data_IF_639141318395
#
_entry.id   IF_639141318395
#
_cell.length_a   1.000
_cell.length_b   1.000
_cell.length_c   1.000
_cell.angle_alpha   90.00
_cell.angle_beta   90.00
_cell.angle_gamma   90.00
#
_symmetry.space_group_name_H-M   'P 1'
#
loop_
_entity.id
_entity.type
_entity.pdbx_description
1 polymer ?
#
# COMPACT_ATOMS: atom_id res chain seq x y z
N UNK A 1 -2.53 -15.52 14.79
CA UNK A 1 -2.50 -14.94 14.24
C UNK A 1 -3.06 -15.41 12.60
N UNK A 2 -3.17 -14.38 11.74
CA UNK A 2 -3.43 -15.10 10.28
C UNK A 2 -2.23 -15.23 9.60
N UNK A 3 -1.87 -16.21 8.92
CA UNK A 3 -0.27 -16.11 8.11
C UNK A 3 -0.41 -15.60 6.74
N UNK A 4 0.84 -14.80 6.41
CA UNK A 4 0.46 -14.62 4.95
C UNK A 4 1.43 -15.31 4.31
N UNK A 5 1.16 -15.48 3.01
CA UNK A 5 2.18 -16.53 2.34
C UNK A 5 3.58 -15.85 1.83
N UNK A 6 4.54 -16.61 2.05
CA UNK A 6 5.72 -16.27 2.13
C UNK A 6 6.35 -15.95 0.52
N UNK A 7 5.69 -15.00 -0.08
CA UNK A 7 6.49 -14.55 -1.84
C UNK A 7 6.19 -12.75 -1.62
N UNK A 8 7.04 -12.73 -2.52
CA UNK A 8 7.29 -11.32 -2.51
C UNK A 8 6.25 -10.08 -3.39
N UNK A 9 5.99 -8.95 -3.15
CA UNK A 9 5.34 -8.23 -3.91
C UNK A 9 6.06 -6.78 -3.47
N UNK A 10 5.31 -5.87 -4.69
CA UNK A 10 5.75 -4.93 -4.85
C UNK A 10 4.72 -3.95 -4.20
N UNK A 11 5.10 -2.40 -3.06
CA UNK A 11 4.17 -2.29 -2.44
C UNK A 11 4.50 -0.66 -2.81
N UNK A 12 3.26 0.32 -2.77
CA UNK A 12 3.24 1.85 -3.02
C UNK A 12 1.66 2.27 -2.46
N UNK A 13 2.22 3.12 -1.31
CA UNK A 13 1.25 4.02 -0.57
C UNK A 13 1.26 4.85 -1.83
N UNK A 14 0.01 5.45 -1.70
CA UNK A 14 -0.49 6.62 -2.73
C UNK A 14 0.66 7.74 -1.61
N UNK A 15 0.43 8.54 -3.08
CA UNK A 15 0.90 9.70 -3.47
C UNK A 15 -0.21 10.87 -2.23
N UNK A 16 0.77 11.95 -1.69
CA UNK A 16 0.39 12.93 -0.91
C UNK A 16 -1.18 13.31 -1.18
N UNK A 17 -2.01 12.75 0.13
CA UNK A 17 -3.50 13.67 -0.29
C UNK A 17 -3.79 15.06 0.12
N UNK A 18 -4.92 15.04 0.26
CA UNK A 18 -5.06 16.64 0.80
C UNK A 18 -5.14 16.34 2.64
N UNK A 19 -6.01 15.37 2.70
CA UNK A 19 -5.71 14.86 4.53
C UNK A 19 -4.55 15.01 5.15
N UNK A 20 -3.37 14.03 3.88
CA UNK A 20 -2.30 14.01 4.26
C UNK A 20 -1.25 15.51 5.18
N UNK A 21 -1.70 16.32 3.72
CA UNK A 21 -1.30 17.75 3.51
C UNK A 21 -1.69 18.14 5.04
N UNK A 22 -3.09 18.13 5.17
CA UNK A 22 -3.82 19.07 6.83
C UNK A 22 -3.44 18.05 8.00
N UNK A 23 -2.07 16.81 7.72
CA UNK A 23 -2.00 15.94 8.99
C UNK A 23 -3.89 15.39 9.67
N UNK A 24 -4.81 15.21 9.35
CA UNK A 24 -5.29 14.45 9.48
C UNK A 24 -5.69 13.10 9.15
N UNK A 25 -6.67 12.69 9.89
CA UNK A 25 -6.87 10.75 9.92
C UNK A 25 -8.04 10.86 8.18
N UNK A 26 -7.22 10.49 6.87
CA UNK A 26 -8.67 10.02 6.41
C UNK A 26 -8.48 8.63 6.34
N UNK A 27 -8.91 7.37 6.94
CA UNK A 27 -9.21 6.39 7.34
C UNK A 27 -9.54 5.91 5.59
N UNK A 28 -10.63 5.55 5.59
CA UNK A 28 -11.83 5.35 4.42
C UNK A 28 -12.45 6.72 3.69
N UNK A 29 -12.37 7.24 4.53
CA UNK A 29 -13.07 8.75 3.63
C UNK A 29 -12.33 9.00 2.10
N UNK A 30 -13.31 9.28 1.06
CA UNK A 30 -12.20 9.48 -0.59
C UNK A 30 -11.42 10.72 0.06
N UNK A 31 -10.70 11.03 -0.65
CA UNK A 31 -9.57 12.48 -0.68
C UNK A 31 -9.03 12.62 -1.67
N UNK A 32 -9.20 13.40 -2.07
CA UNK A 32 -7.78 13.30 -3.76
C UNK A 32 -5.94 13.61 -3.50
N UNK A 33 -5.66 13.06 -4.41
CA UNK A 33 -4.23 13.52 -3.93
C UNK A 33 -3.76 15.25 -4.17
N UNK A 34 -3.40 15.84 -3.81
CA UNK A 34 -2.50 17.02 -3.52
C UNK A 34 -1.87 17.43 -5.13
N UNK A 35 -1.37 18.59 -5.81
CA UNK A 35 -0.95 18.72 -7.16
C UNK A 35 0.75 18.28 -6.44
N UNK A 36 1.39 17.74 -5.32
CA UNK A 36 2.67 17.49 -5.22
C UNK A 36 2.28 15.52 -5.00
N UNK A 37 1.26 15.38 -4.24
CA UNK A 37 0.55 13.38 -4.42
C UNK A 37 0.90 13.61 -5.92
N UNK A 38 0.48 14.26 -6.73
CA UNK A 38 0.42 13.65 -8.09
C UNK A 38 1.39 14.04 -8.98
N UNK A 39 2.98 14.36 -8.42
CA UNK A 39 4.26 14.32 -8.87
C UNK A 39 4.83 13.49 -8.56
N UNK A 40 4.42 13.04 -7.09
CA UNK A 40 5.34 11.78 -6.68
C UNK A 40 5.40 10.82 -7.26
N UNK A 41 3.33 10.56 -7.72
CA UNK A 41 3.62 9.55 -8.22
C UNK A 41 3.78 9.05 -9.68
N UNK A 42 3.62 9.94 -9.92
CA UNK A 42 4.26 10.57 -11.73
C UNK A 42 6.07 10.16 -11.37
N UNK A 43 6.33 10.46 -10.15
CA UNK A 43 8.22 10.22 -10.13
C UNK A 43 8.19 8.62 -10.40
N UNK A 44 7.26 7.78 -9.30
CA UNK A 44 7.34 6.69 -9.38
C UNK A 44 7.16 5.94 -10.64
N UNK A 45 6.81 6.24 -11.42
CA UNK A 45 6.62 6.35 -12.86
C UNK A 45 8.00 5.88 -13.59
N UNK A 46 9.18 6.53 -12.70
CA UNK A 46 10.47 6.00 -13.64
C UNK A 46 11.07 4.58 -13.14
N UNK A 47 10.47 3.66 -12.23
CA UNK A 47 10.78 2.67 -11.96
C UNK A 47 9.64 1.77 -12.04
N UNK A 48 8.42 1.87 -12.40
CA UNK A 48 7.05 1.24 -12.43
C UNK A 48 6.73 1.44 -14.14
N UNK A 49 6.74 2.65 -14.53
CA UNK A 49 6.12 2.95 -15.68
C UNK A 49 6.45 1.65 -16.78
N UNK A 50 7.22 1.47 -17.18
CA UNK A 50 8.13 0.45 -18.60
C UNK A 50 7.80 -0.96 -17.80
N UNK A 51 7.42 -0.75 -16.68
CA UNK A 51 7.45 -2.41 -16.31
C UNK A 51 6.10 -3.08 -16.78
N UNK A 52 6.08 -4.34 -17.92
CA UNK A 52 4.74 -4.82 -17.80
C UNK A 52 4.43 -6.27 -16.84
N UNK A 53 3.26 -5.14 -16.25
CA UNK A 53 3.02 -5.80 -14.74
C UNK A 53 2.37 -7.47 -15.18
N UNK A 54 2.44 -7.91 -14.58
CA UNK A 54 1.26 -9.37 -14.81
C UNK A 54 0.13 -9.05 -14.13
N UNK A 55 -0.03 -8.33 -12.55
CA UNK A 55 -0.81 -7.57 -11.93
C UNK A 55 -0.44 -6.39 -11.83
N UNK A 56 -1.38 -5.40 -11.78
CA UNK A 56 -1.73 -4.17 -10.73
C UNK A 56 -3.38 -4.20 -10.29
N UNK A 57 -3.22 -3.58 -9.06
CA UNK A 57 -4.46 -4.06 -7.83
C UNK A 57 -3.89 -2.45 -7.33
N UNK A 58 -5.33 -2.20 -7.31
CA UNK A 58 -5.52 -1.05 -6.42
C UNK A 58 -6.59 -1.12 -5.06
N UNK A 59 -6.48 -0.35 -3.62
CA UNK A 59 -7.52 0.17 -3.02
C UNK A 59 -8.20 0.76 -4.29
N UNK A 60 -9.42 1.02 -3.82
CA UNK A 60 -10.67 1.48 -4.54
C UNK A 60 -10.85 2.76 -4.35
N UNK A 61 -10.07 3.54 -3.59
CA UNK A 61 -9.84 5.04 -2.98
C UNK A 61 -9.34 5.40 -3.85
N UNK A 62 -9.99 6.82 -3.92
CA UNK A 62 -9.55 7.52 -5.63
C UNK A 62 -7.94 7.93 -5.39
N UNK A 63 -7.20 8.52 -3.84
CA UNK A 63 -5.61 8.98 -3.77
C UNK A 63 -5.09 7.58 -4.30
N UNK A 64 -5.62 5.75 -4.09
CA UNK A 64 -4.82 5.07 -4.27
C UNK A 64 -4.43 4.74 -5.90
N UNK A 65 -6.16 4.58 -6.48
CA UNK A 65 -6.23 4.64 -8.09
C UNK A 65 -5.46 5.49 -8.74
N UNK A 66 -5.72 7.11 -8.20
CA UNK A 66 -4.94 7.85 -9.25
C UNK A 66 -3.28 7.78 -8.90
N UNK A 67 -3.30 7.74 -7.94
CA UNK A 67 -1.87 7.51 -7.74
C UNK A 67 -0.98 5.95 -8.58
N UNK A 68 -1.66 4.70 -8.73
CA UNK A 68 -1.62 3.90 -9.73
C UNK A 68 -1.65 3.94 -10.72
N UNK A 69 -2.67 4.58 -11.68
CA UNK A 69 -2.72 5.33 -12.69
C UNK A 69 -1.28 6.40 -12.86
N UNK A 70 -1.08 7.73 -12.37
CA UNK A 70 -0.11 8.11 -12.44
C UNK A 70 1.33 7.19 -12.75
N UNK A 71 1.36 6.29 -11.74
CA UNK A 71 2.88 5.47 -11.24
C UNK A 71 3.49 4.11 -12.72
N UNK A 72 1.83 3.89 -13.28
CA UNK A 72 1.85 2.93 -13.95
C UNK A 72 1.75 3.08 -15.38
N UNK A 73 1.29 4.34 -16.11
CA UNK A 73 0.22 4.93 -16.98
C UNK A 73 -0.48 4.66 -17.74
N UNK A 74 -1.35 3.63 -17.04
CA UNK A 74 -2.22 2.50 -17.18
C UNK A 74 -3.70 3.03 -16.06
N UNK A 75 -4.82 2.06 -16.14
CA UNK A 75 -5.71 1.90 -15.08
C UNK A 75 -5.24 0.63 -14.20
N UNK A 76 -5.51 0.50 -12.88
CA UNK A 76 -5.30 -0.87 -12.56
C UNK A 76 -5.70 -1.67 -13.02
N UNK A 77 -5.48 -3.33 -13.10
CA UNK A 77 -6.20 -4.19 -13.63
C UNK A 77 -7.60 -4.44 -12.99
N UNK A 78 -7.57 -4.55 -11.63
CA UNK A 78 -8.76 -4.67 -10.48
C UNK A 78 -8.66 -3.55 -8.82
N UNK A 79 -10.04 -3.58 -8.86
CA UNK A 79 -9.53 -2.51 -7.59
C UNK A 79 -10.23 -3.24 -6.24
N UNK A 80 -9.71 -3.82 -5.52
CA UNK A 80 -10.03 -4.50 -4.53
C UNK A 80 -10.42 -3.89 -3.08
N UNK A 81 -11.22 -3.93 -2.80
CA UNK A 81 -12.13 -3.07 -1.23
C UNK A 81 -11.48 -3.65 0.03
N UNK A 82 -10.41 -4.92 -0.34
CA UNK A 82 -10.04 -5.52 1.20
C UNK A 82 -8.42 -4.56 0.79
N UNK A 83 -8.05 -3.59 0.28
CA UNK A 83 -6.96 -3.20 0.44
C UNK A 83 -7.07 -1.51 0.73
N UNK A 84 -8.33 -1.27 1.13
CA UNK A 84 -8.63 -0.07 2.08
C UNK A 84 -7.88 0.08 2.89
N UNK A 85 -7.43 1.66 3.29
CA UNK A 85 -6.86 1.52 4.54
C UNK A 85 -8.00 1.55 6.30
N UNK A 86 -7.46 1.47 7.30
CA UNK A 86 -8.08 1.06 8.13
C UNK A 86 -9.06 1.84 8.44
N UNK A 87 -10.37 1.40 8.48
CA UNK A 87 -11.40 2.17 9.06
C UNK A 87 -11.42 2.60 10.41
N UNK A 88 -11.14 4.80 10.45
CA UNK A 88 -10.89 5.06 11.88
C UNK A 88 -12.30 5.48 12.50
N UNK A 89 -13.47 4.96 11.53
CA UNK A 89 -14.66 5.46 13.01
C UNK A 89 -14.80 6.93 13.12
N UNK A 90 -15.37 7.39 14.21
CA UNK A 90 -15.19 8.73 14.92
C UNK A 90 -13.89 9.23 14.86
N UNK A 91 -12.56 8.87 14.53
CA UNK A 91 -11.43 9.47 14.44
C UNK A 91 -11.17 10.15 12.76
N UNK A 92 -11.65 9.56 11.97
CA UNK A 92 -11.53 10.23 10.78
C UNK A 92 -12.26 11.69 10.84
N UNK A 93 -11.01 12.59 9.91
CA UNK A 93 -10.92 13.81 10.17
C UNK A 93 -10.42 14.61 11.43
N UNK A 94 -10.18 13.52 12.29
CA UNK A 94 -9.74 14.51 13.58
C UNK A 94 -7.72 14.18 13.12
N UNK A 95 -7.07 15.56 13.86
CA UNK A 95 -5.57 15.06 13.28
C UNK A 95 -4.99 13.85 14.01
N UNK A 96 -3.31 13.87 12.90
CA UNK A 96 -3.18 12.47 13.21
C UNK A 96 -2.13 13.16 15.00
N UNK A 97 -2.59 12.61 15.71
CA UNK A 97 -1.83 12.15 17.28
C UNK A 97 -0.13 12.03 16.61
N UNK A 98 0.08 12.07 17.77
CA UNK A 98 1.50 11.92 17.46
C UNK A 98 2.00 10.76 17.44
N UNK A 99 1.41 9.58 17.92
CA UNK A 99 1.27 8.02 17.98
C UNK A 99 -0.15 7.76 17.54
N UNK A 100 0.11 6.75 17.26
CA UNK A 100 -1.04 6.32 16.67
C UNK A 100 -1.54 5.33 17.59
N UNK A 101 -3.33 5.21 17.64
CA UNK A 101 -3.86 3.87 19.24
C UNK A 101 -3.89 2.87 18.11
N UNK A 102 -3.25 1.75 17.21
CA UNK A 102 -3.26 1.12 15.97
C UNK A 102 -4.01 0.08 16.40
N UNK A 103 -3.30 -0.79 18.45
CA UNK A 103 -4.32 -1.70 18.63
C UNK A 103 -5.56 -1.44 19.29
N UNK A 104 -6.19 -0.41 19.50
CA UNK A 104 -7.14 0.06 20.11
C UNK A 104 -8.30 0.22 19.18
N UNK A 105 -9.66 -0.50 19.35
CA UNK A 105 -10.75 -0.57 18.21
C UNK A 105 -10.99 0.97 18.62
N UNK A 106 -11.14 1.76 17.61
CA UNK A 106 -11.75 3.19 17.60
C UNK A 106 -13.30 3.18 17.33
N UNK A 107 -13.99 3.98 17.83
CA UNK A 107 -15.87 3.57 17.88
C UNK A 107 -16.41 3.87 16.26
N UNK A 108 -17.17 2.72 15.98
CA UNK A 108 -17.79 3.06 15.03
C UNK A 108 -16.45 1.95 13.59
N UNK A 109 -15.21 1.96 13.88
CA UNK A 109 -14.48 1.95 13.42
C UNK A 109 -14.02 0.41 13.47
N UNK A 110 -12.91 -0.17 12.25
CA UNK A 110 -12.71 -1.20 12.46
C UNK A 110 -11.61 -1.45 13.22
N UNK A 111 -11.34 -2.60 14.14
CA UNK A 111 -10.87 -3.49 15.44
C UNK A 111 -9.57 -3.52 14.36
N UNK A 112 -8.00 -3.65 14.94
CA UNK A 112 -6.91 -4.02 15.41
C UNK A 112 -6.77 -5.38 14.02
N UNK A 113 -7.48 -6.74 14.87
CA UNK A 113 -7.64 -7.57 14.70
C UNK A 113 -8.71 -7.95 13.47
N UNK A 114 -9.52 -7.36 13.10
CA UNK A 114 -10.27 -7.54 11.73
C UNK A 114 -9.86 -7.19 10.79
N UNK A 115 -8.99 -5.90 10.85
CA UNK A 115 -8.21 -5.13 9.88
C UNK A 115 -7.19 -5.86 9.26
N UNK A 116 -6.11 -6.80 10.31
CA UNK A 116 -4.99 -7.49 9.78
C UNK A 116 -5.47 -8.73 9.53
N UNK A 117 -6.36 -9.16 10.10
CA UNK A 117 -7.58 -10.43 9.09
C UNK A 117 -7.59 -10.06 7.74
N UNK A 118 -8.11 -9.28 7.85
CA UNK A 118 -8.99 -8.92 6.17
C UNK A 118 -7.11 -8.14 5.15
N UNK A 119 -6.35 -7.47 5.60
CA UNK A 119 -5.43 -7.44 4.77
C UNK A 119 -4.66 -8.45 4.72
N UNK A 120 -4.26 -9.42 5.58
CA UNK A 120 -3.59 -10.97 5.27
C UNK A 120 -4.60 -11.73 4.15
N UNK A 121 -6.23 -12.07 4.47
CA UNK A 121 -7.04 -12.60 3.53
C UNK A 121 -6.81 -11.94 1.96
N UNK A 122 -6.82 -10.68 1.77
CA UNK A 122 -6.57 -10.09 0.94
C UNK A 122 -5.29 -10.71 0.29
N UNK A 123 -4.10 -10.45 0.50
CA UNK A 123 -2.71 -10.56 0.45
C UNK A 123 -2.69 -11.74 -0.43
N UNK A 124 -3.32 -12.84 0.63
CA UNK A 124 -3.32 -14.15 0.19
C UNK A 124 -3.98 -14.62 -1.11
N UNK A 125 -4.80 -13.93 -1.33
CA UNK A 125 -5.80 -14.11 -2.28
C UNK A 125 -4.84 -13.46 -3.58
N UNK A 126 -4.34 -12.61 -3.60
CA UNK A 126 -3.14 -11.92 -4.66
C UNK A 126 -2.32 -12.63 -4.70
N UNK A 127 -1.26 -13.17 -3.66
CA UNK A 127 -0.14 -13.57 -4.06
C UNK A 127 -0.33 -15.10 -4.30
N UNK A 128 -1.18 -15.83 -4.21
CA UNK A 128 -1.60 -17.26 -4.69
C UNK A 128 -1.17 -17.29 -5.92
N UNK A 129 -2.30 -16.25 -6.88
CA UNK A 129 -2.47 -16.00 -8.44
C UNK A 129 -1.44 -15.83 -9.01
N UNK A 130 -0.19 -14.31 -8.35
CA UNK A 130 0.57 -13.67 -9.20
C UNK A 130 1.98 -13.72 -8.31
N UNK A 131 2.84 -14.38 -8.53
CA UNK A 131 4.22 -14.40 -8.08
C UNK A 131 5.07 -12.52 -7.38
N UNK A 132 4.60 -11.65 -8.28
CA UNK A 132 5.28 -10.03 -8.03
C UNK A 132 4.25 -9.20 -7.94
N UNK A 133 3.08 -9.43 -7.84
CA UNK A 133 2.34 -8.48 -7.83
C UNK A 133 2.58 -6.62 -7.76
N UNK A 134 2.51 -5.57 -8.37
CA UNK A 134 2.41 -4.60 -7.86
C UNK A 134 0.77 -3.95 -6.86
N UNK A 135 0.58 -3.69 -5.80
CA UNK A 135 0.02 -3.32 -5.04
C UNK A 135 -0.05 -1.86 -4.74
N UNK A 136 -1.24 -1.45 -4.47
CA UNK A 136 -1.38 0.04 -4.55
C UNK A 136 -2.39 0.31 -3.53
N UNK A 137 -1.97 0.89 -2.15
CA UNK A 137 -2.59 1.54 -0.86
C UNK A 137 -2.13 2.26 0.13
N UNK A 138 -2.41 1.76 1.32
CA UNK A 138 -1.89 2.70 2.30
C UNK A 138 -1.34 2.41 3.74
N UNK A 139 -0.79 3.45 4.38
CA UNK A 139 -0.22 3.25 5.25
C UNK A 139 -0.24 1.80 6.63
N UNK A 140 -1.54 1.53 6.93
CA UNK A 140 -1.88 0.60 7.21
C UNK A 140 -1.40 -0.94 7.07
N UNK A 141 -1.60 -1.03 5.48
CA UNK A 141 -0.96 -2.19 4.89
C UNK A 141 0.54 -2.68 5.72
N UNK A 142 1.06 -1.57 5.74
CA UNK A 142 3.08 -2.20 5.84
C UNK A 142 2.93 -2.01 7.68
N UNK A 143 1.80 -1.28 8.32
CA UNK A 143 1.72 -1.92 9.65
C UNK A 143 0.97 -3.11 10.13
N UNK A 144 0.23 -3.99 9.33
CA UNK A 144 0.48 -4.92 9.29
C UNK A 144 1.59 -6.00 8.91
N UNK A 145 2.02 -5.72 7.42
CA UNK A 145 3.47 -6.44 7.44
C UNK A 145 4.39 -6.31 8.55
N UNK A 146 4.75 -5.28 9.51
CA UNK A 146 5.77 -5.31 10.54
C UNK A 146 4.96 -5.86 11.84
N UNK A 147 3.50 -5.89 11.90
CA UNK A 147 3.17 -6.45 13.11
C UNK A 147 3.16 -7.94 12.93
N UNK A 148 2.97 -8.87 11.41
CA UNK A 148 3.35 -9.96 11.43
C UNK A 148 5.00 -10.46 11.37
N UNK A 149 5.85 -9.08 11.72
CA UNK A 149 7.34 -9.77 11.67
C UNK A 149 8.13 -9.58 13.01
N UNK A 150 7.45 -8.49 14.22
CA UNK A 150 7.37 -7.93 15.23
C UNK A 150 6.69 -7.85 16.36
N UNK A 151 5.48 -8.89 16.04
CA UNK A 151 4.41 -8.57 16.92
C UNK A 151 3.99 -7.13 17.52
N UNK A 152 4.51 -6.20 16.70
CA UNK A 152 3.67 -5.06 16.74
C UNK A 152 3.69 -3.48 15.28
N UNK A 153 2.98 -2.92 15.70
CA UNK A 153 2.66 -1.81 13.98
C UNK A 153 3.29 -0.47 13.60
N UNK A 154 4.33 -0.54 15.35
CA UNK A 154 5.35 0.23 15.20
C UNK A 154 6.29 0.62 14.35
N UNK A 155 7.31 1.48 14.14
CA UNK A 155 8.02 1.68 12.59
C UNK A 155 7.91 2.85 12.22
N UNK A 156 8.85 3.55 10.92
CA UNK A 156 9.34 4.36 10.13
C UNK A 156 7.43 4.55 9.19
N UNK A 157 7.06 4.95 8.96
CA UNK A 157 6.30 5.58 8.00
C UNK A 157 6.17 5.39 6.50
N UNK A 158 6.18 4.51 5.52
CA UNK A 158 6.64 4.53 4.20
C UNK A 158 6.21 5.92 3.55
N UNK A 159 7.24 6.28 2.96
CA UNK A 159 7.15 7.69 2.44
C UNK A 159 5.10 7.63 1.44
N UNK A 160 5.08 8.96 0.96
CA UNK A 160 4.27 8.97 0.08
C UNK A 160 4.90 8.85 -1.74
N UNK A 161 3.94 7.31 -2.27
CA UNK A 161 4.40 7.26 -3.41
C UNK A 161 5.93 6.81 -3.45
N UNK A 162 6.86 6.56 -2.72
CA UNK A 162 7.81 5.44 -2.60
C UNK A 162 7.40 3.77 -2.74
N UNK A 163 7.90 3.43 -3.77
CA UNK A 163 7.41 2.17 -4.19
C UNK A 163 8.79 1.14 -3.20
N UNK A 164 8.26 -0.11 -2.56
CA UNK A 164 8.57 -0.71 -1.75
C UNK A 164 9.11 -2.02 -2.32
N UNK A 165 10.07 -2.86 -1.81
CA UNK A 165 10.17 -3.91 -2.20
C UNK A 165 9.38 -4.80 -1.01
N UNK A 166 8.56 -5.76 -0.31
CA UNK A 166 7.99 -6.44 0.35
C UNK A 166 8.22 -7.82 0.23
N UNK A 167 9.03 -8.59 1.14
CA UNK A 167 9.66 -9.59 0.74
C UNK A 167 9.33 -10.63 2.30
N UNK A 168 9.65 -12.13 2.12
CA UNK A 168 10.30 -12.81 2.95
C UNK A 168 11.54 -12.69 3.47
N UNK A 169 12.10 -12.41 4.52
CA UNK A 169 13.30 -12.60 5.17
C UNK A 169 13.64 -13.53 6.49
N UNK A 170 14.98 -14.33 5.69
CA UNK A 170 14.83 -15.86 6.97
C UNK A 170 14.03 -16.64 6.77
N UNK A 171 13.74 -17.24 8.48
CA UNK A 171 12.57 -18.27 8.18
C UNK A 171 11.54 -18.26 8.92
N UNK A 172 11.45 -16.45 9.53
CA UNK A 172 10.10 -16.00 9.60
C UNK A 172 9.48 -14.60 9.36
N UNK A 173 10.42 -13.66 9.46
CA UNK A 173 10.28 -12.57 9.29
C UNK A 173 10.15 -11.38 7.88
N UNK A 174 10.30 -10.34 7.53
CA UNK A 174 10.01 -9.94 6.65
C UNK A 174 10.70 -8.50 6.31
N UNK A 175 11.17 -8.48 4.95
CA UNK A 175 12.35 -7.05 4.84
C UNK A 175 11.09 -6.34 4.04
N UNK A 176 10.87 -4.56 4.69
CA UNK A 176 10.65 -3.58 3.99
C UNK A 176 11.61 -2.94 3.65
N UNK A 177 11.97 -2.32 2.04
CA UNK A 177 13.11 -1.35 1.75
C UNK A 177 12.11 -0.53 0.69
N UNK A 178 13.29 0.35 0.03
CA UNK A 178 13.12 1.12 -1.45
C UNK A 178 13.29 -0.01 -2.25
N UNK A 179 12.08 -0.07 -3.64
CA UNK A 179 12.45 -0.72 -5.14
C UNK A 179 13.66 -0.50 -5.41
N UNK A 180 14.41 -1.16 -6.03
CA UNK A 180 15.30 -1.03 -6.59
C UNK A 180 15.05 -1.90 -7.74
N UNK A 181 15.79 -0.78 -9.09
CA UNK A 181 15.65 -1.17 -10.16
C UNK A 181 15.80 -3.08 -10.60
N UNK A 182 17.10 -3.28 -9.66
CA UNK A 182 17.15 -4.65 -9.97
C UNK A 182 16.17 -6.04 -9.36
N UNK A 183 15.25 -5.07 -8.58
CA UNK A 183 14.11 -5.93 -8.16
C UNK A 183 13.44 -6.37 -8.88
N UNK A 184 12.93 -5.70 -10.44
CA UNK A 184 11.57 -5.76 -11.34
C UNK A 184 12.16 -6.05 -12.30
N UNK A 185 13.76 -6.20 -12.24
CA UNK A 185 14.62 -6.15 -13.49
C UNK A 185 14.00 -7.74 -14.27
N UNK A 186 14.19 -8.82 -13.91
CA UNK A 186 13.18 -10.15 -14.37
C UNK A 186 12.12 -9.93 -14.80
N UNK A 187 11.68 -8.76 -14.81
CA UNK A 187 9.96 -8.68 -15.42
C UNK A 187 9.94 -8.17 -16.54
N UNK A 188 9.06 -8.58 -17.76
CA UNK A 188 9.05 -7.96 -18.92
C UNK A 188 9.02 -6.18 -19.59
N UNK A 189 9.39 -5.58 -20.05
CA UNK A 189 8.99 -4.17 -20.35
C UNK A 189 8.18 -3.88 -21.32
N UNK A 190 7.09 -2.79 -21.34
CA UNK A 190 6.35 -2.69 -22.18
C UNK A 190 7.22 -2.12 -23.61
N UNK A 191 6.53 -2.99 -24.86
CA UNK A 191 7.21 -2.00 -25.81
C UNK A 191 6.92 -0.22 -25.90
N UNK A 192 8.32 -0.11 -26.08
CA UNK A 192 8.11 1.37 -26.60
C UNK A 192 7.15 1.35 -28.22
N UNK A 193 5.96 1.92 -28.37
CA UNK A 193 5.78 2.45 -29.30
C UNK A 193 6.12 3.62 -29.77
N UNK A 194 6.88 3.18 -30.78
CA UNK A 194 7.22 4.15 -31.90
C UNK A 194 6.81 5.23 -32.47
#
# INVERSE_FOLDING_TARGET
MPELIRRPFIFLRHGQSTSNLNRRIAGQRDVPLTAQGEREARQAALLLGDVAWPLIVASPLERARRTAELATGRAPHCLIGGLKERHWGEHEEHPIPETMPYLLSPEGGESWADFVTRIVATLNALLVEHETPLIVGHSGLIRVIRYLDSGSPEGPRTDNAMPQWVAPYGTRGWEIRPLLESDVAHLPRLSKTT
#
